data_IF_295460612548
#
_entry.id   IF_295460612548
#
_cell.length_a   1.000
_cell.length_b   1.000
_cell.length_c   1.000
_cell.angle_alpha   90.00
_cell.angle_beta   90.00
_cell.angle_gamma   90.00
#
_symmetry.space_group_name_H-M   'P 1'
#
loop_
_entity.id
_entity.type
_entity.pdbx_description
1 polymer ?
#
# COMPACT_ATOMS: atom_id res chain seq x y z
N UNK A 1 -48.68 -20.02 -30.03
CA UNK A 1 -48.88 -20.36 -28.86
C UNK A 1 -47.46 -19.02 -28.50
N UNK A 2 -48.33 -18.08 -27.91
CA UNK A 2 -47.36 -16.23 -27.93
C UNK A 2 -46.97 -16.23 -26.53
N UNK A 3 -45.58 -16.78 -26.17
CA UNK A 3 -45.24 -16.10 -24.78
C UNK A 3 -45.22 -14.68 -24.93
N UNK A 4 -45.77 -14.37 -23.42
CA UNK A 4 -46.00 -12.63 -23.41
C UNK A 4 -44.89 -12.87 -22.27
N UNK A 5 -43.98 -11.49 -22.27
CA UNK A 5 -43.17 -11.13 -21.28
C UNK A 5 -42.94 -10.28 -21.13
N UNK A 6 -43.35 -10.46 -19.29
CA UNK A 6 -43.79 -9.37 -18.77
C UNK A 6 -42.67 -8.80 -18.34
N UNK A 7 -42.00 -7.43 -18.66
CA UNK A 7 -40.85 -6.59 -17.93
C UNK A 7 -41.47 -5.90 -16.53
N UNK A 8 -41.33 -5.97 -15.57
CA UNK A 8 -41.42 -5.54 -14.30
C UNK A 8 -40.75 -4.13 -14.14
N UNK A 9 -41.10 -2.87 -14.24
CA UNK A 9 -40.11 -2.14 -13.88
C UNK A 9 -39.93 -1.31 -12.37
N UNK A 10 -38.64 -1.40 -12.09
CA UNK A 10 -37.97 -1.09 -11.19
C UNK A 10 -38.20 0.17 -10.94
N UNK A 11 -38.81 1.18 -9.88
CA UNK A 11 -39.48 2.17 -9.21
C UNK A 11 -37.91 2.65 -8.72
N UNK A 12 -37.18 3.99 -9.24
CA UNK A 12 -36.05 4.12 -8.42
C UNK A 12 -36.69 5.49 -7.73
N UNK A 13 -36.06 4.82 -6.56
CA UNK A 13 -36.51 5.31 -4.96
C UNK A 13 -35.58 6.97 -4.89
N UNK A 14 -36.00 8.02 -5.01
CA UNK A 14 -34.81 9.63 -5.36
C UNK A 14 -34.95 9.31 -3.59
N UNK A 15 -33.52 9.39 -3.33
CA UNK A 15 -33.08 9.94 -1.86
C UNK A 15 -32.73 11.11 -1.64
N UNK A 16 -33.40 10.95 -0.33
CA UNK A 16 -33.61 12.52 -0.21
C UNK A 16 -32.40 13.93 -0.26
N UNK A 17 -32.17 14.75 -0.82
CA UNK A 17 -31.46 15.75 -1.17
C UNK A 17 -30.71 16.50 0.09
N UNK A 18 -29.89 16.29 1.24
CA UNK A 18 -29.05 16.57 2.15
C UNK A 18 -28.66 18.06 0.97
N UNK A 19 -29.59 19.49 1.15
CA UNK A 19 -28.59 20.72 1.08
C UNK A 19 -27.35 20.72 2.15
N UNK A 20 -26.26 20.11 1.65
CA UNK A 20 -25.45 20.56 2.10
C UNK A 20 -25.05 21.71 2.19
N UNK A 21 -24.87 22.35 3.56
CA UNK A 21 -24.42 23.57 3.50
C UNK A 21 -22.90 23.73 3.14
N UNK A 22 -22.70 24.39 2.03
CA UNK A 22 -21.43 24.42 1.32
C UNK A 22 -20.54 25.34 2.21
N UNK A 23 -19.95 24.36 2.68
CA UNK A 23 -18.53 25.24 3.95
C UNK A 23 -17.60 25.36 2.76
N UNK A 24 -17.26 26.66 2.86
CA UNK A 24 -16.71 27.05 1.72
C UNK A 24 -15.19 27.06 1.77
N UNK A 25 -15.11 26.06 0.43
CA UNK A 25 -14.15 25.72 0.10
C UNK A 25 -12.79 26.54 0.98
N UNK A 26 -12.17 26.00 1.51
CA UNK A 26 -11.24 26.64 1.87
C UNK A 26 -9.97 26.87 0.65
N UNK A 27 -9.77 27.96 0.07
CA UNK A 27 -8.76 27.99 -0.93
C UNK A 27 -7.77 27.07 -0.89
N UNK A 28 -7.16 26.43 -1.46
CA UNK A 28 -5.82 25.35 -1.43
C UNK A 28 -4.64 26.66 -1.35
N UNK A 29 -3.62 25.90 -0.25
CA UNK A 29 -2.21 26.64 -0.22
C UNK A 29 -1.33 26.35 -1.27
N UNK A 30 -0.99 27.78 -1.41
CA UNK A 30 -0.31 27.27 -3.22
C UNK A 30 0.79 25.94 -3.05
N UNK A 31 1.48 25.55 -1.81
CA UNK A 31 1.83 24.37 -1.82
C UNK A 31 0.72 22.96 -2.19
N UNK A 32 -0.30 23.23 -1.81
CA UNK A 32 -1.37 22.04 -2.30
C UNK A 32 -1.93 21.79 -3.70
N UNK A 33 -2.01 23.41 -4.33
CA UNK A 33 -2.64 23.57 -5.34
C UNK A 33 -1.48 23.14 -6.44
N UNK A 34 0.26 23.28 -6.31
CA UNK A 34 1.32 22.54 -6.83
C UNK A 34 1.28 21.33 -7.05
N UNK A 35 0.94 20.87 -5.64
CA UNK A 35 1.15 19.57 -5.64
C UNK A 35 -0.18 18.65 -6.49
N UNK A 36 -1.26 19.59 -6.33
CA UNK A 36 -2.34 18.59 -7.03
C UNK A 36 -2.44 19.26 -8.70
N UNK A 37 -1.29 20.28 -9.01
CA UNK A 37 -1.16 20.38 -10.85
C UNK A 37 0.01 19.33 -10.68
N UNK A 38 0.99 19.11 -10.07
CA UNK A 38 1.99 18.03 -10.45
C UNK A 38 1.38 16.40 -10.28
N UNK A 39 0.07 16.22 -9.61
CA UNK A 39 0.07 15.19 -9.67
C UNK A 39 -0.40 14.91 -11.20
N UNK A 40 -1.79 15.91 -11.44
CA UNK A 40 -2.67 15.82 -12.30
C UNK A 40 -1.53 15.75 -13.70
N UNK A 41 -0.62 16.95 -13.63
CA UNK A 41 1.08 16.12 -14.24
C UNK A 41 1.58 14.92 -14.90
N UNK A 42 1.79 14.33 -13.45
CA UNK A 42 1.75 13.02 -13.38
C UNK A 42 1.22 11.93 -13.85
N UNK A 43 0.04 11.99 -13.76
CA UNK A 43 -1.11 10.94 -13.99
C UNK A 43 -1.34 11.14 -16.07
N UNK A 44 -0.91 12.59 -16.29
CA UNK A 44 -0.82 12.25 -17.77
C UNK A 44 -0.13 11.62 -18.38
N UNK A 45 1.81 11.53 -17.88
CA UNK A 45 2.57 10.85 -17.99
C UNK A 45 2.76 10.00 -17.61
N UNK A 46 2.35 9.59 -17.10
CA UNK A 46 1.97 7.95 -16.62
C UNK A 46 1.15 7.23 -17.60
N UNK A 47 -0.23 8.03 -18.22
CA UNK A 47 -1.07 7.45 -18.80
C UNK A 47 -0.45 6.99 -20.59
N UNK A 48 0.37 7.80 -20.71
CA UNK A 48 1.19 8.17 -21.64
C UNK A 48 2.19 6.92 -21.98
N UNK A 49 2.72 6.86 -20.71
CA UNK A 49 3.90 5.88 -21.01
C UNK A 49 3.15 4.47 -21.34
N UNK A 50 2.22 4.11 -20.64
CA UNK A 50 1.07 2.85 -20.75
C UNK A 50 0.70 2.82 -21.84
N UNK A 51 0.43 3.91 -22.68
CA UNK A 51 0.21 3.91 -23.95
C UNK A 51 1.13 3.32 -24.95
N UNK A 52 2.42 3.55 -24.48
CA UNK A 52 3.44 3.51 -25.52
C UNK A 52 4.54 2.37 -25.45
N UNK A 53 4.37 2.07 -23.80
CA UNK A 53 4.41 0.34 -23.30
C UNK A 53 3.56 -0.90 -24.17
N UNK A 54 2.31 -0.40 -24.28
CA UNK A 54 1.49 -1.45 -25.04
C UNK A 54 1.91 -1.84 -26.46
N UNK A 55 2.23 -0.28 -27.31
CA UNK A 55 2.64 -0.46 -28.68
C UNK A 55 3.89 -0.86 -28.31
N UNK A 56 4.46 -1.04 -27.56
CA UNK A 56 6.27 -1.65 -27.58
C UNK A 56 6.59 -3.05 -27.40
N UNK A 57 5.19 -3.56 -26.74
CA UNK A 57 4.93 -4.57 -26.26
C UNK A 57 4.10 -5.40 -27.50
N UNK A 58 3.35 -4.65 -28.24
CA UNK A 58 2.78 -5.32 -30.06
C UNK A 58 3.80 -5.23 -30.36
N UNK A 59 4.65 -4.28 -30.87
CA UNK A 59 5.54 -4.55 -31.51
C UNK A 59 7.06 -5.58 -31.09
N UNK A 60 7.02 -6.05 -30.18
CA UNK A 60 7.80 -6.95 -29.66
C UNK A 60 7.38 -8.20 -30.08
N UNK A 61 5.64 -8.53 -29.75
CA UNK A 61 5.12 -9.81 -29.61
C UNK A 61 4.73 -9.84 -31.40
N UNK A 62 4.82 -9.15 -32.40
CA UNK A 62 4.68 -9.57 -33.44
C UNK A 62 5.96 -9.81 -34.10
N UNK A 63 7.16 -9.11 -33.47
CA UNK A 63 8.69 -9.47 -33.96
C UNK A 63 8.77 -10.72 -33.37
N UNK A 64 8.35 -11.22 -32.23
CA UNK A 64 8.53 -12.56 -31.59
C UNK A 64 7.78 -13.99 -31.73
N UNK A 65 6.49 -13.36 -32.41
CA UNK A 65 5.87 -14.55 -32.93
C UNK A 65 5.97 -15.92 -33.84
N UNK A 66 6.52 -15.07 -34.68
CA UNK A 66 7.96 -16.02 -36.16
C UNK A 66 8.73 -16.84 -35.28
N UNK A 67 9.35 -16.23 -34.55
CA UNK A 67 10.26 -17.05 -33.38
C UNK A 67 9.84 -18.28 -32.48
N UNK A 68 8.71 -17.49 -31.76
CA UNK A 68 8.37 -18.67 -30.89
C UNK A 68 6.99 -19.61 -31.87
N UNK A 69 7.30 -19.45 -32.92
CA UNK A 69 6.70 -20.85 -33.61
C UNK A 69 7.86 -21.89 -34.22
N UNK A 70 8.66 -21.26 -33.93
CA UNK A 70 9.84 -22.82 -33.51
C UNK A 70 10.45 -23.00 -32.31
N UNK A 71 9.62 -22.80 -31.62
CA UNK A 71 10.09 -23.23 -29.93
C UNK A 71 10.13 -24.74 -29.95
N UNK A 72 9.69 -25.30 -30.96
CA UNK A 72 9.61 -27.09 -30.75
C UNK A 72 11.31 -27.47 -32.04
N UNK A 73 11.79 -26.97 -32.47
CA UNK A 73 13.21 -26.92 -32.85
C UNK A 73 13.93 -26.32 -32.39
N UNK A 74 14.83 -26.43 -31.54
CA UNK A 74 15.86 -25.77 -30.53
C UNK A 74 17.09 -25.55 -31.00
N UNK A 75 17.07 -25.93 -32.67
CA UNK A 75 18.48 -25.34 -33.26
C UNK A 75 17.70 -24.02 -34.14
N UNK A 76 17.20 -24.31 -34.85
CA UNK A 76 15.95 -23.14 -35.20
C UNK A 76 15.66 -21.87 -34.66
N UNK A 77 15.33 -22.50 -33.61
CA UNK A 77 14.72 -21.51 -31.98
C UNK A 77 15.79 -20.30 -31.88
N UNK A 78 17.27 -21.34 -31.44
CA UNK A 78 18.47 -20.54 -31.00
C UNK A 78 19.00 -19.37 -32.18
N UNK A 79 19.16 -19.92 -33.19
CA UNK A 79 19.69 -19.34 -34.79
C UNK A 79 18.77 -17.82 -34.70
N UNK A 80 17.57 -18.42 -34.49
CA UNK A 80 16.20 -17.04 -34.84
C UNK A 80 16.35 -16.26 -33.63
N UNK A 81 16.49 -16.50 -32.51
CA UNK A 81 16.84 -15.16 -31.67
C UNK A 81 17.72 -14.69 -31.50
N UNK A 82 19.25 -15.55 -31.96
CA UNK A 82 20.78 -15.08 -32.26
C UNK A 82 20.44 -13.78 -32.95
N UNK A 83 19.86 -13.77 -34.27
CA UNK A 83 18.92 -12.84 -35.31
C UNK A 83 18.33 -11.61 -35.36
N UNK A 84 17.62 -12.10 -33.79
CA UNK A 84 16.96 -11.16 -33.48
C UNK A 84 17.22 -9.65 -33.01
N UNK A 85 17.65 -8.52 -33.81
CA UNK A 85 17.47 -7.29 -33.28
C UNK A 85 16.46 -6.18 -33.27
N UNK A 86 16.27 -5.76 -31.98
CA UNK A 86 14.99 -5.06 -31.86
C UNK A 86 15.18 -3.69 -32.20
N UNK A 87 16.17 -2.90 -32.15
CA UNK A 87 16.23 -2.02 -32.48
C UNK A 87 16.05 -2.23 -34.50
N UNK A 88 15.83 -3.20 -35.10
CA UNK A 88 15.36 -3.22 -36.77
C UNK A 88 14.00 -3.28 -36.96
N UNK A 89 13.29 -3.64 -35.72
CA UNK A 89 12.24 -3.73 -35.50
C UNK A 89 11.26 -2.69 -36.14
N UNK A 90 10.55 -2.68 -37.01
CA UNK A 90 9.81 -0.96 -37.56
C UNK A 90 9.44 -0.04 -36.26
N UNK A 91 9.64 0.38 -36.02
CA UNK A 91 8.31 1.40 -35.51
C UNK A 91 9.70 1.60 -33.51
N UNK A 92 10.49 0.09 -33.43
CA UNK A 92 10.35 0.43 -31.65
C UNK A 92 11.78 1.47 -31.78
N UNK A 93 12.39 1.61 -32.34
CA UNK A 93 13.42 2.98 -31.66
C UNK A 93 12.76 4.39 -31.32
N UNK A 94 11.73 4.60 -32.50
CA UNK A 94 10.86 5.42 -32.13
C UNK A 94 9.97 5.69 -30.86
N UNK A 95 9.11 4.50 -30.47
CA UNK A 95 8.28 4.32 -29.35
C UNK A 95 9.22 3.71 -27.81
N UNK A 96 11.04 3.34 -28.04
CA UNK A 96 11.29 3.28 -27.08
C UNK A 96 12.10 4.72 -26.84
N UNK A 97 12.23 5.65 -28.05
CA UNK A 97 12.85 6.91 -27.30
C UNK A 97 11.88 7.75 -27.29
N UNK A 98 10.33 7.36 -27.29
CA UNK A 98 9.32 7.86 -26.47
C UNK A 98 9.29 7.73 -25.36
N UNK A 99 9.41 5.94 -24.67
CA UNK A 99 9.26 5.54 -23.05
C UNK A 99 10.09 6.43 -22.64
N UNK A 100 12.09 6.32 -23.24
CA UNK A 100 12.57 7.35 -22.36
C UNK A 100 12.10 8.74 -22.02
N UNK A 101 11.82 9.16 -23.21
CA UNK A 101 11.40 10.76 -22.94
C UNK A 101 10.29 10.89 -21.85
N UNK A 102 9.38 9.94 -22.16
CA UNK A 102 8.55 9.69 -20.74
C UNK A 102 8.70 9.74 -19.58
N UNK A 103 9.55 8.61 -19.30
CA UNK A 103 10.44 8.34 -17.85
C UNK A 103 10.98 9.81 -17.27
N UNK A 104 12.18 10.28 -18.00
CA UNK A 104 12.80 11.40 -17.82
C UNK A 104 11.83 12.76 -17.24
N UNK A 105 11.02 12.64 -18.06
CA UNK A 105 9.44 13.21 -17.20
C UNK A 105 8.97 13.41 -16.00
N UNK A 106 8.86 12.38 -15.62
CA UNK A 106 7.92 11.79 -14.71
C UNK A 106 9.33 11.68 -13.68
N UNK A 107 10.29 11.47 -13.89
CA UNK A 107 11.24 11.86 -13.13
C UNK A 107 10.93 13.36 -12.29
N UNK A 108 11.37 14.07 -13.55
CA UNK A 108 11.04 15.24 -13.00
C UNK A 108 9.94 15.91 -12.09
N UNK A 109 9.08 15.49 -12.46
CA UNK A 109 8.16 15.62 -11.82
C UNK A 109 7.93 15.29 -10.55
N UNK A 110 8.09 13.90 -10.39
CA UNK A 110 7.94 12.73 -8.99
C UNK A 110 9.38 14.17 -7.90
N UNK A 111 10.59 14.43 -8.98
CA UNK A 111 11.73 14.87 -7.55
C UNK A 111 11.35 16.68 -7.01
N UNK A 112 10.17 16.92 -7.99
CA UNK A 112 9.57 18.28 -7.40
C UNK A 112 8.58 18.25 -6.39
N UNK A 113 7.44 16.81 -6.68
CA UNK A 113 6.62 16.75 -5.94
C UNK A 113 7.62 16.02 -4.33
N UNK A 114 8.15 15.66 -3.87
CA UNK A 114 9.59 15.13 -2.70
C UNK A 114 9.61 16.42 -2.31
N UNK A 115 9.98 17.79 -2.76
CA UNK A 115 10.41 18.80 -2.51
C UNK A 115 9.33 19.46 -2.08
N UNK A 116 8.42 19.36 -2.41
CA UNK A 116 7.05 20.23 -1.69
C UNK A 116 6.08 20.12 -0.52
N UNK A 117 6.39 20.39 0.04
CA UNK A 117 5.65 19.91 1.35
C UNK A 117 3.98 20.14 1.53
N UNK A 118 3.55 18.98 1.44
CA UNK A 118 1.83 19.25 1.79
C UNK A 118 1.40 19.79 3.30
N UNK A 119 0.25 20.80 2.85
CA UNK A 119 -0.23 21.18 3.72
C UNK A 119 -1.92 20.74 3.94
N UNK A 120 -2.60 19.40 3.06
CA UNK A 120 -3.43 19.12 3.14
C UNK A 120 -2.98 17.45 3.01
N UNK A 121 -4.07 16.33 3.90
CA UNK A 121 -4.21 15.28 3.23
C UNK A 121 -4.32 14.70 1.63
N UNK A 122 -5.22 16.26 0.76
CA UNK A 122 -5.35 15.78 -0.38
C UNK A 122 -3.89 15.48 -0.99
N UNK A 123 -3.13 16.81 -0.88
CA UNK A 123 -1.71 16.53 -1.32
C UNK A 123 -0.63 15.17 -1.03
N UNK A 124 -1.15 15.04 0.05
CA UNK A 124 -0.26 13.53 0.25
C UNK A 124 -0.68 12.36 -0.23
N UNK A 125 -2.14 11.96 -0.51
CA UNK A 125 -2.34 11.18 -1.10
C UNK A 125 -2.11 11.64 -2.52
N UNK A 126 -1.77 12.37 -3.00
CA UNK A 126 -1.24 12.58 -4.77
C UNK A 126 -0.07 11.85 -4.34
N UNK A 127 1.05 12.41 -3.66
CA UNK A 127 2.04 11.56 -3.12
C UNK A 127 2.28 10.17 -3.17
N UNK A 128 1.54 9.45 -2.32
CA UNK A 128 1.19 8.17 -1.95
C UNK A 128 0.79 7.53 -3.49
N UNK A 129 -0.05 7.81 -4.16
CA UNK A 129 -0.43 7.42 -5.27
C UNK A 129 0.80 7.60 -6.73
N UNK A 130 1.70 8.89 -6.52
CA UNK A 130 3.12 8.32 -7.15
C UNK A 130 4.07 7.74 -6.83
N UNK A 131 4.07 7.06 -5.40
CA UNK A 131 4.85 6.59 -4.82
C UNK A 131 4.44 4.79 -5.38
N UNK A 132 3.28 4.77 -4.98
CA UNK A 132 2.80 3.67 -5.59
C UNK A 132 3.05 2.93 -7.05
N UNK A 133 2.99 3.63 -8.10
CA UNK A 133 3.36 3.76 -9.26
C UNK A 133 4.91 3.26 -9.14
N UNK A 134 5.79 3.90 -8.78
CA UNK A 134 7.45 3.94 -8.63
C UNK A 134 7.32 2.57 -8.35
N UNK A 135 6.85 2.15 -6.75
CA UNK A 135 7.12 0.98 -6.00
C UNK A 135 6.87 -0.47 -7.16
N UNK A 136 6.46 -0.46 -8.26
CA UNK A 136 5.54 -1.24 -9.19
C UNK A 136 4.54 -2.32 -8.15
N UNK A 137 4.02 -1.51 -7.33
CA UNK A 137 2.98 -2.03 -6.69
C UNK A 137 1.21 -2.60 -7.57
N UNK A 138 1.81 -2.10 -8.37
CA UNK A 138 0.19 -1.94 -9.57
C UNK A 138 0.61 -3.29 -10.48
N UNK A 139 1.70 -3.76 -10.45
CA UNK A 139 2.12 -4.87 -11.77
C UNK A 139 2.11 -5.92 -10.76
N UNK A 140 1.50 -6.73 -11.45
CA UNK A 140 1.17 -8.28 -11.01
C UNK A 140 2.11 -9.05 -11.38
N UNK A 141 3.85 -8.60 -11.11
CA UNK A 141 4.62 -9.35 -11.40
C UNK A 141 5.48 -9.73 -9.96
N UNK A 142 5.24 -11.26 -9.93
CA UNK A 142 5.97 -11.86 -8.91
C UNK A 142 7.75 -11.36 -8.46
N UNK A 143 7.94 -10.96 -9.53
CA UNK A 143 9.74 -10.29 -9.06
C UNK A 143 10.20 -9.42 -9.27
N UNK A 144 8.85 -7.95 -9.22
CA UNK A 144 9.19 -6.75 -8.34
C UNK A 144 10.13 -6.90 -7.21
N UNK A 145 11.23 -6.43 -7.74
CA UNK A 145 12.35 -6.61 -6.35
C UNK A 145 11.92 -5.51 -6.07
N UNK A 146 11.59 -5.49 -4.66
CA UNK A 146 10.93 -4.74 -3.71
C UNK A 146 12.28 -4.07 -3.05
N UNK A 147 12.89 -2.76 -3.93
CA UNK A 147 13.83 -1.90 -3.44
C UNK A 147 12.88 -1.09 -3.28
N UNK A 148 12.55 -1.11 -2.46
CA UNK A 148 11.43 0.43 -2.10
C UNK A 148 12.34 1.63 -1.98
N UNK A 149 12.23 2.59 -2.48
CA UNK A 149 12.79 3.90 -2.21
C UNK A 149 12.62 4.21 -1.31
N UNK A 150 13.44 4.57 0.16
CA UNK A 150 13.34 4.58 1.04
C UNK A 150 12.82 6.24 1.05
N UNK A 151 13.50 7.19 0.46
CA UNK A 151 13.64 8.42 0.34
C UNK A 151 11.79 8.67 0.38
N UNK A 152 11.22 8.22 -0.76
CA UNK A 152 9.62 8.26 -0.06
C UNK A 152 8.78 8.28 0.70
N UNK A 153 9.10 6.44 0.85
CA UNK A 153 8.49 6.41 2.15
C UNK A 153 8.83 7.72 3.45
N UNK A 154 10.14 7.93 3.89
CA UNK A 154 10.66 8.27 4.69
C UNK A 154 10.21 10.18 4.68
N UNK A 155 9.77 10.46 3.53
CA UNK A 155 8.84 11.95 2.80
C UNK A 155 7.65 11.89 3.36
N UNK A 156 6.74 10.68 2.84
CA UNK A 156 5.65 10.58 3.17
C UNK A 156 5.12 10.49 4.40
N UNK A 157 6.24 9.60 5.62
CA UNK A 157 5.65 9.82 7.01
C UNK A 157 6.24 10.78 7.31
N UNK A 158 6.87 11.24 7.30
CA UNK A 158 7.24 12.77 7.85
C UNK A 158 6.05 14.14 7.63
N UNK A 159 5.69 13.80 6.17
CA UNK A 159 4.59 14.72 5.88
C UNK A 159 3.36 14.48 6.64
N UNK A 160 3.07 13.26 6.36
CA UNK A 160 1.51 12.90 7.31
C UNK A 160 2.13 12.74 8.87
N UNK A 161 2.53 12.69 9.42
CA UNK A 161 3.39 12.90 11.04
C UNK A 161 2.96 14.57 10.85
N UNK A 162 3.56 15.51 10.28
CA UNK A 162 3.40 16.58 10.25
C UNK A 162 2.01 17.70 10.05
N UNK A 163 1.30 16.57 9.11
CA UNK A 163 -0.19 17.10 8.74
C UNK A 163 -1.18 17.17 10.41
N UNK A 164 -0.62 15.61 10.65
CA UNK A 164 -1.50 14.95 12.21
C UNK A 164 -1.29 16.14 13.29
N UNK A 165 0.10 16.77 12.98
CA UNK A 165 0.65 17.36 13.82
C UNK A 165 0.27 18.83 14.23
N UNK A 166 -0.63 19.32 12.59
CA UNK A 166 -0.45 20.35 12.87
C UNK A 166 -2.63 21.09 12.85
N UNK A 167 -2.85 19.71 12.40
CA UNK A 167 -4.32 19.48 12.93
C UNK A 167 -4.83 19.53 14.13
N UNK A 168 -3.68 19.30 15.13
CA UNK A 168 -4.02 19.64 16.75
C UNK A 168 -4.11 20.58 16.79
N UNK A 169 -3.76 21.38 16.09
CA UNK A 169 -3.87 23.20 15.96
C UNK A 169 -5.56 23.85 16.22
N UNK A 170 -6.18 24.47 17.00
CA UNK A 170 -6.92 24.03 17.65
C UNK A 170 -8.66 24.90 16.95
N UNK A 171 -8.47 24.64 15.31
CA UNK A 171 -9.40 24.97 14.52
C UNK A 171 -10.63 23.67 14.20
N UNK A 172 -9.87 22.94 14.90
CA UNK A 172 -11.36 21.39 14.90
C UNK A 172 -11.28 20.74 16.27
N UNK A 173 -12.00 21.69 17.43
CA UNK A 173 -11.69 21.29 18.44
C UNK A 173 -13.03 19.70 18.69
N UNK A 174 -12.63 18.62 17.81
CA UNK A 174 -13.00 17.78 18.95
C UNK A 174 -12.97 17.55 20.52
N UNK A 175 -13.06 18.23 21.29
CA UNK A 175 -12.90 18.38 22.54
C UNK A 175 -14.05 16.69 23.21
N UNK A 176 -13.34 16.00 22.81
CA UNK A 176 -13.75 14.66 23.44
C UNK A 176 -12.40 14.64 24.35
N UNK A 177 -12.03 14.89 25.72
CA UNK A 177 -11.56 14.87 27.01
C UNK A 177 -10.52 13.27 26.84
N UNK A 178 -9.71 13.85 26.39
CA UNK A 178 -8.50 12.95 25.58
C UNK A 178 -8.21 11.46 26.66
N UNK A 179 -9.29 10.39 26.05
CA UNK A 179 -8.79 9.25 26.23
C UNK A 179 -7.80 8.76 24.94
N UNK A 180 -6.86 8.10 25.63
CA UNK A 180 -5.73 8.57 24.71
C UNK A 180 -5.94 7.18 23.80
N UNK A 181 -5.71 7.19 22.61
CA UNK A 181 -6.27 5.73 21.50
C UNK A 181 -5.94 4.58 21.85
N UNK A 182 -6.67 3.63 22.06
CA UNK A 182 -6.54 2.18 22.30
C UNK A 182 -5.11 1.78 21.85
N UNK A 183 -5.35 1.73 20.48
CA UNK A 183 -4.49 1.23 19.54
C UNK A 183 -2.78 1.62 20.33
N UNK A 184 -2.80 2.60 20.73
CA UNK A 184 -1.29 2.90 21.28
C UNK A 184 -0.74 1.75 22.70
N UNK A 185 -1.69 1.70 23.54
CA UNK A 185 -1.12 0.56 24.33
C UNK A 185 -1.39 -0.54 23.58
N UNK A 186 -1.58 -1.09 22.60
CA UNK A 186 -1.91 -2.39 21.70
C UNK A 186 -0.14 -2.48 21.10
N UNK A 187 -0.19 -1.33 20.34
CA UNK A 187 1.20 -1.28 20.04
C UNK A 187 2.66 -1.54 20.93
N UNK A 188 2.29 -0.96 21.94
CA UNK A 188 3.56 -1.25 23.16
C UNK A 188 3.06 -2.37 24.05
N UNK A 189 2.34 -3.21 23.82
CA UNK A 189 2.21 -4.45 24.25
C UNK A 189 2.92 -5.41 23.23
N UNK A 190 2.65 -5.10 22.08
CA UNK A 190 3.09 -6.26 20.81
C UNK A 190 5.05 -5.62 20.90
N UNK A 191 5.50 -4.78 21.28
CA UNK A 191 6.57 -4.34 21.09
C UNK A 191 7.41 -4.88 22.75
N UNK A 192 6.56 -5.44 23.87
CA UNK A 192 7.29 -5.66 24.75
C UNK A 192 7.34 -7.40 24.72
N UNK A 193 6.21 -7.79 24.25
CA UNK A 193 6.40 -9.46 23.75
C UNK A 193 7.56 -9.89 23.12
N UNK A 194 7.68 -8.96 21.92
CA UNK A 194 8.99 -9.20 21.21
C UNK A 194 10.27 -9.18 22.03
N UNK A 195 10.27 -8.82 22.63
CA UNK A 195 11.64 -7.58 23.78
C UNK A 195 11.89 -9.06 24.39
N UNK A 196 10.63 -9.70 24.94
CA UNK A 196 10.20 -10.93 25.88
C UNK A 196 10.62 -12.06 24.90
N UNK A 197 10.96 -12.29 23.78
CA UNK A 197 10.79 -13.50 23.12
C UNK A 197 12.39 -13.72 22.90
N UNK A 198 13.21 -12.48 22.22
CA UNK A 198 14.29 -12.25 22.21
C UNK A 198 15.31 -12.46 23.76
N UNK A 199 14.84 -11.71 24.82
CA UNK A 199 15.16 -12.43 26.19
C UNK A 199 15.05 -13.67 26.25
N UNK A 200 14.34 -14.16 25.92
CA UNK A 200 13.83 -15.45 26.45
C UNK A 200 14.46 -16.55 25.13
N UNK A 201 14.87 -16.55 24.52
CA UNK A 201 15.71 -16.73 23.30
C UNK A 201 17.18 -16.93 23.58
N UNK A 202 17.65 -15.62 24.54
CA UNK A 202 18.73 -15.63 24.60
C UNK A 202 19.28 -16.39 26.15
N UNK A 203 18.34 -16.58 26.87
CA UNK A 203 18.80 -17.28 28.19
C UNK A 203 18.45 -18.74 27.91
N UNK A 204 17.77 -19.47 26.47
CA UNK A 204 17.87 -20.90 26.30
C UNK A 204 17.89 -21.23 24.56
N UNK A 205 19.34 -20.79 24.23
CA UNK A 205 19.67 -20.66 22.84
C UNK A 205 19.96 -21.91 22.47
N UNK A 206 19.63 -22.65 23.15
CA UNK A 206 20.40 -24.34 22.19
C UNK A 206 18.46 -25.06 22.40
N UNK A 207 17.48 -24.35 22.86
CA UNK A 207 16.31 -25.32 22.99
C UNK A 207 15.17 -24.05 22.23
N UNK A 208 14.98 -24.24 21.35
CA UNK A 208 14.13 -23.41 20.24
C UNK A 208 12.26 -24.51 20.43
N UNK A 209 12.86 -25.43 21.21
CA UNK A 209 11.63 -26.37 21.48
C UNK A 209 11.36 -25.94 23.13
N UNK A 210 12.02 -25.34 23.71
CA UNK A 210 11.50 -25.17 25.32
C UNK A 210 10.41 -24.93 25.31
N UNK A 211 9.31 -25.02 26.24
CA UNK A 211 8.42 -24.44 26.52
C UNK A 211 7.89 -23.10 27.26
N UNK A 212 9.31 -22.26 27.23
CA UNK A 212 9.72 -20.96 27.36
C UNK A 212 9.44 -20.12 26.21
N UNK A 213 10.31 -21.23 25.36
CA UNK A 213 10.69 -20.17 24.18
C UNK A 213 8.90 -20.21 23.44
N UNK A 214 8.14 -21.49 23.27
CA UNK A 214 6.68 -21.76 22.77
C UNK A 214 5.79 -20.56 23.32
N UNK A 215 6.01 -20.81 24.56
CA UNK A 215 5.18 -19.47 25.33
C UNK A 215 5.61 -18.09 25.07
N UNK A 216 6.51 -17.41 24.97
CA UNK A 216 7.08 -15.93 24.02
C UNK A 216 6.46 -16.26 23.00
N UNK A 217 6.34 -16.86 22.25
CA UNK A 217 6.17 -16.92 20.80
C UNK A 217 4.80 -16.78 20.56
N UNK A 218 4.08 -17.90 21.28
CA UNK A 218 2.65 -17.66 21.56
C UNK A 218 2.12 -15.90 22.33
N UNK A 219 2.57 -15.32 22.92
CA UNK A 219 2.25 -14.30 23.90
C UNK A 219 2.41 -13.54 22.51
N UNK A 220 4.05 -12.90 21.61
CA UNK A 220 3.73 -12.09 20.27
C UNK A 220 3.02 -12.58 19.53
N UNK A 221 2.24 -13.55 19.39
CA UNK A 221 1.25 -13.91 18.78
C UNK A 221 -0.12 -13.21 19.29
N UNK A 222 -0.48 -13.75 20.14
CA UNK A 222 -1.56 -13.06 20.63
C UNK A 222 -1.79 -11.91 21.08
N UNK A 223 -0.83 -11.01 20.78
CA UNK A 223 -0.22 -9.32 20.93
C UNK A 223 -0.28 -8.47 19.85
N UNK A 224 0.31 -9.38 18.57
CA UNK A 224 -0.03 -9.47 17.32
C UNK A 224 -1.39 -9.04 16.86
N UNK A 225 -2.00 -10.41 17.11
CA UNK A 225 -3.19 -10.64 16.79
C UNK A 225 -4.28 -9.03 17.25
N UNK A 226 -4.17 -9.09 18.47
CA UNK A 226 -4.59 -7.54 19.48
C UNK A 226 -4.43 -6.72 18.39
N UNK A 227 -3.97 -5.98 17.64
CA UNK A 227 -3.23 -5.16 16.57
C UNK A 227 -4.48 -4.87 15.60
N UNK A 228 -5.22 -6.37 15.38
CA UNK A 228 -6.79 -6.54 14.31
C UNK A 228 -7.47 -6.28 15.13
N UNK A 229 -8.23 -6.69 16.19
CA UNK A 229 -9.33 -6.00 17.13
C UNK A 229 -9.33 -4.88 18.00
N UNK A 230 -8.04 -4.41 18.44
CA UNK A 230 -8.05 -3.31 19.14
C UNK A 230 -8.06 -1.80 18.03
N UNK A 231 -9.52 -1.44 17.68
CA UNK A 231 -9.62 -0.78 16.69
C UNK A 231 -8.98 1.03 16.86
N UNK A 232 -8.04 1.72 15.86
CA UNK A 232 -7.91 2.52 16.53
C UNK A 232 -9.67 3.59 16.26
N UNK A 233 -9.08 4.79 17.09
CA UNK A 233 -10.59 5.82 17.48
C UNK A 233 -10.13 7.12 16.55
N UNK A 234 -8.50 7.27 16.35
CA UNK A 234 -8.27 8.77 15.51
C UNK A 234 -7.43 8.75 14.78
N UNK A 235 -7.34 9.75 14.06
CA UNK A 235 -6.70 9.73 12.62
C UNK A 235 -5.04 9.27 13.21
N UNK A 236 -4.37 9.81 14.22
CA UNK A 236 -3.67 9.67 14.87
C UNK A 236 -3.17 8.21 15.33
N UNK A 237 -4.05 7.39 15.54
CA UNK A 237 -3.90 5.66 15.86
C UNK A 237 -3.22 5.43 14.61
N UNK A 238 -4.50 5.99 13.43
CA UNK A 238 -4.33 4.70 12.21
C UNK A 238 -2.92 4.93 11.46
N UNK A 239 -2.61 6.12 11.88
CA UNK A 239 -0.92 6.45 11.26
C UNK A 239 0.23 5.78 12.15
N UNK A 240 -0.20 5.70 13.63
CA UNK A 240 1.12 4.96 14.11
C UNK A 240 0.66 3.40 14.06
N UNK A 241 -0.56 2.61 13.66
CA UNK A 241 -0.68 1.27 13.46
C UNK A 241 -0.12 1.28 11.87
N UNK A 242 0.25 1.96 11.04
CA UNK A 242 0.50 1.87 9.76
C UNK A 242 2.33 1.88 10.09
N UNK A 243 2.65 3.12 11.06
CA UNK A 243 4.05 3.39 10.87
C UNK A 243 4.39 2.15 11.84
N UNK A 244 4.14 1.49 12.28
CA UNK A 244 4.83 0.75 13.26
C UNK A 244 4.38 -0.81 13.13
N UNK A 245 3.63 -1.33 11.61
CA UNK A 245 3.63 -2.63 10.73
C UNK A 245 4.66 -2.09 10.11
N UNK A 246 4.67 -1.06 9.30
CA UNK A 246 6.16 -0.84 8.25
C UNK A 246 7.64 -0.82 8.99
N UNK A 247 7.62 -0.69 10.43
CA UNK A 247 8.60 -0.83 10.95
C UNK A 247 9.24 -1.75 11.41
N UNK A 248 8.45 -3.20 11.84
CA UNK A 248 8.40 -4.39 11.49
C UNK A 248 8.66 -5.04 10.43
N UNK A 249 8.11 -4.62 9.52
CA UNK A 249 8.41 -5.16 8.23
C UNK A 249 9.62 -4.92 7.45
N UNK A 250 10.02 -3.75 8.10
CA UNK A 250 11.59 -3.08 7.42
C UNK A 250 13.03 -3.87 8.44
N UNK A 251 12.36 -4.30 9.95
CA UNK A 251 13.55 -4.62 10.74
C UNK A 251 13.95 -3.55 11.69
N UNK A 252 13.54 -2.52 11.91
CA UNK A 252 13.04 -1.13 12.02
C UNK A 252 13.05 -0.93 13.56
N UNK A 253 12.57 -1.68 13.81
CA UNK A 253 11.96 -1.76 15.77
C UNK A 253 13.20 -1.61 16.38
N UNK A 254 13.03 -0.52 17.14
CA UNK A 254 14.29 -0.32 18.06
C UNK A 254 13.93 -1.14 19.48
N UNK A 255 14.55 -2.43 19.68
CA UNK A 255 13.82 -3.30 21.02
C UNK A 255 14.61 -2.38 22.06
N UNK A 256 14.23 -1.80 23.27
CA UNK A 256 15.50 -1.35 24.53
C UNK A 256 16.34 -2.73 24.52
N UNK A 257 17.38 -2.67 25.25
CA UNK A 257 18.40 -3.18 25.63
C UNK A 257 19.00 -4.32 24.31
N UNK A 258 18.48 -3.93 22.95
CA UNK A 258 18.96 -5.00 22.04
C UNK A 258 19.32 -3.97 20.74
N UNK A 259 20.38 -3.27 20.94
CA UNK A 259 20.55 -2.11 19.91
C UNK A 259 21.10 -2.61 18.94
N UNK A 260 21.46 -3.62 18.76
CA UNK A 260 22.31 -4.36 17.15
C UNK A 260 21.42 -5.77 16.52
N UNK A 261 20.23 -5.57 17.18
CA UNK A 261 18.82 -6.61 16.94
C UNK A 261 17.79 -5.87 16.20
N UNK A 262 17.66 -6.56 14.54
CA UNK A 262 16.61 -6.01 14.08
C UNK A 262 15.48 -7.08 13.73
N UNK A 263 14.45 -6.63 13.88
CA UNK A 263 12.98 -7.26 13.63
C UNK A 263 13.65 -9.00 12.34
N UNK A 264 13.48 -9.44 12.61
CA UNK A 264 13.20 -10.33 11.64
C UNK A 264 11.96 -10.37 10.83
N UNK A 265 11.83 -10.58 9.52
CA UNK A 265 10.60 -10.38 8.68
C UNK A 265 8.82 -11.37 8.93
N UNK A 266 9.74 -12.16 9.96
CA UNK A 266 8.50 -13.61 10.08
C UNK A 266 8.22 -13.07 11.62
N UNK A 267 8.28 -11.74 11.84
CA UNK A 267 6.81 -11.28 13.70
C UNK A 267 5.40 -11.42 13.87
N UNK A 268 5.23 -12.14 12.23
CA UNK A 268 3.56 -11.88 12.06
C UNK A 268 2.90 -12.81 12.19
N UNK A 269 2.30 -13.57 12.42
CA UNK A 269 1.24 -14.71 12.52
C UNK A 269 1.13 -14.80 11.38
N UNK A 270 1.47 -16.31 10.26
CA UNK A 270 1.52 -16.28 9.24
C UNK A 270 0.03 -16.08 8.52
N UNK A 271 -1.07 -16.71 9.04
CA UNK A 271 -2.43 -16.71 8.72
C UNK A 271 -3.29 -16.52 9.94
N UNK A 272 -4.44 -15.79 9.55
CA UNK A 272 -5.55 -16.20 10.54
C UNK A 272 -7.23 -16.32 9.86
N UNK A 273 -7.81 -16.98 10.54
CA UNK A 273 -9.11 -17.39 10.25
C UNK A 273 -10.36 -16.79 11.10
N UNK A 274 -10.81 -16.22 10.42
CA UNK A 274 -12.25 -15.45 10.96
C UNK A 274 -14.00 -16.96 10.47
N UNK A 275 -14.09 -17.19 11.39
CA UNK A 275 -14.90 -18.24 11.13
C UNK A 275 -16.59 -17.24 10.74
N UNK A 276 -16.33 -15.95 10.66
CA UNK A 276 -17.66 -15.02 10.26
C UNK A 276 -17.61 -14.80 8.50
N UNK A 277 -15.68 -14.98 8.15
CA UNK A 277 -15.33 -14.67 6.95
C UNK A 277 -15.28 -16.21 6.05
N UNK A 278 -16.45 -16.36 4.82
CA UNK A 278 -16.88 -17.58 4.52
C UNK A 278 -16.34 -16.98 2.93
N UNK A 279 -15.89 -17.83 2.05
CA UNK A 279 -16.30 -17.85 0.80
C UNK A 279 -17.48 -18.32 0.44
N UNK A 280 -17.73 -18.23 -1.31
CA UNK A 280 -19.49 -18.53 -1.88
C UNK A 280 -19.90 -20.10 -1.02
N UNK A 281 -18.74 -21.08 -0.83
CA UNK A 281 -19.26 -22.72 -0.46
C UNK A 281 -19.07 -22.66 0.89
N UNK A 282 -19.57 -21.58 1.64
CA UNK A 282 -19.44 -21.89 3.18
C UNK A 282 -18.05 -21.99 3.45
N UNK A 283 -16.89 -21.77 3.24
CA UNK A 283 -15.80 -22.41 4.05
C UNK A 283 -15.79 -21.19 4.61
N UNK A 284 -14.89 -21.12 6.33
CA UNK A 284 -14.13 -20.41 7.06
C UNK A 284 -12.55 -19.81 6.23
N UNK A 285 -12.34 -18.77 5.58
CA UNK A 285 -11.33 -17.88 4.69
C UNK A 285 -9.91 -18.51 5.72
N UNK A 286 -9.13 -18.85 5.72
CA UNK A 286 -7.59 -18.56 6.07
C UNK A 286 -7.25 -17.37 5.23
N UNK A 287 -6.68 -15.72 5.95
CA UNK A 287 -6.44 -14.85 5.53
C UNK A 287 -5.04 -14.04 6.13
N UNK A 288 -4.21 -13.79 4.90
CA UNK A 288 -2.92 -12.97 5.93
C UNK A 288 -2.85 -11.89 6.56
N UNK A 289 -2.12 -12.72 7.39
CA UNK A 289 -2.34 -11.17 9.06
C UNK A 289 -2.39 -10.05 8.17
N UNK A 290 -1.64 -9.34 7.04
CA UNK A 290 -1.64 -8.00 6.78
C UNK A 290 -2.93 -7.16 5.82
N UNK A 291 -3.88 -8.27 6.03
CA UNK A 291 -5.43 -8.30 5.61
C UNK A 291 -6.19 -7.95 6.48
N UNK A 292 -6.39 -8.15 7.54
CA UNK A 292 -6.64 -8.18 8.64
C UNK A 292 -6.42 -7.09 9.32
N UNK A 293 -5.15 -6.37 9.25
CA UNK A 293 -4.35 -5.18 10.13
C UNK A 293 -5.84 -4.22 8.70
N UNK A 294 -5.06 -4.15 7.96
CA UNK A 294 -5.90 -3.45 6.73
C UNK A 294 -7.33 -3.71 6.91
N UNK A 295 -8.26 -4.40 7.12
CA UNK A 295 -9.52 -4.51 7.13
C UNK A 295 -10.33 -3.89 8.86
N UNK A 296 -8.63 -3.71 9.63
CA UNK A 296 -8.70 -3.15 10.99
C UNK A 296 -8.79 -1.64 10.95
N UNK A 297 -7.80 -1.09 9.60
CA UNK A 297 -7.56 0.50 9.53
C UNK A 297 -9.03 0.90 8.44
N UNK A 298 -9.47 0.36 7.68
CA UNK A 298 -10.79 0.56 6.85
C UNK A 298 -12.01 0.85 7.75
N UNK A 299 -12.32 -0.10 8.40
CA UNK A 299 -13.68 -0.25 9.43
C UNK A 299 -12.88 1.09 10.29
N UNK A 300 -12.03 1.66 11.00
CA UNK A 300 -11.80 2.56 11.90
C UNK A 300 -12.10 3.73 10.65
N UNK A 301 -11.19 3.89 9.67
CA UNK A 301 -11.26 5.27 8.83
C UNK A 301 -13.04 5.38 8.80
N UNK A 302 -13.67 4.35 8.45
CA UNK A 302 -15.26 4.50 8.18
C UNK A 302 -16.17 5.13 9.31
N UNK A 303 -15.60 4.55 10.57
CA UNK A 303 -16.06 5.44 12.09
C UNK A 303 -15.25 6.71 12.05
N UNK A 304 -14.91 6.90 11.91
CA UNK A 304 -14.33 8.66 12.35
C UNK A 304 -14.80 9.60 11.37
N UNK A 305 -15.05 8.93 10.31
CA UNK A 305 -15.45 9.80 9.14
C UNK A 305 -17.16 9.69 9.39
N UNK A 306 -17.77 8.65 10.23
CA UNK A 306 -19.11 8.98 10.51
C UNK A 306 -19.69 9.18 11.60
N UNK A 307 -18.23 9.66 12.25
CA UNK A 307 -18.44 10.83 13.39
C UNK A 307 -17.61 12.49 13.63
N UNK A 308 -17.32 12.17 12.36
CA UNK A 308 -16.70 14.19 11.93
C UNK A 308 -18.40 14.70 11.14
#
# INVERSE_FOLDING_TARGET
MATTTTVAASAVVASPSIASEIIPSATPSPADAELLRLGAEFDRFRDAMLIAEAENNRLLEAAHAPIEALRHDHEAFAAALEKLDDSKIPGFLKVDGLLKEISEQIDRVLKSMIEIQPASFSSVAVKLRAMRWLTGFDEDTPDASQDWDEEWFNTIDRDVRRLAANEASPRGHIESKAAVDPIFAAIENHRHAICELYRTEDEHPDDDDSEYVRAAHSHMDDTAIELTNVRPTTMAGIFALLTYVNQINTGKVHLPGYPDRHTEEEFWPCELSDDSVKNPRGRVLELPFPYWIMENIRAAILEIRAAA
#
